data_IF_854772885698
#
_entry.id   IF_854772885698
#
_cell.length_a   1.000
_cell.length_b   1.000
_cell.length_c   1.000
_cell.angle_alpha   90.00
_cell.angle_beta   90.00
_cell.angle_gamma   90.00
#
_symmetry.space_group_name_H-M   'P 1'
#
loop_
_entity.id
_entity.type
_entity.pdbx_description
1 polymer ?
#
# COMPACT_ATOMS: atom_id res chain seq x y z
N UNK A 1 -10.52 31.80 12.02
CA UNK A 1 -10.36 30.52 12.05
C UNK A 1 -11.07 29.77 12.86
N UNK A 2 -11.44 30.44 13.85
CA UNK A 2 -12.87 29.73 14.87
C UNK A 2 -14.18 29.95 14.18
N UNK A 3 -14.48 30.21 13.46
CA UNK A 3 -15.52 30.70 13.19
C UNK A 3 -16.09 29.58 12.19
N UNK A 4 -15.43 28.87 10.86
CA UNK A 4 -15.80 27.79 10.38
C UNK A 4 -16.07 26.18 11.64
N UNK A 5 -15.20 26.44 12.35
CA UNK A 5 -15.12 25.49 13.32
C UNK A 5 -16.59 25.14 14.10
N UNK A 6 -16.55 26.17 14.42
CA UNK A 6 -17.62 26.79 15.41
C UNK A 6 -19.48 26.06 14.67
N UNK A 7 -19.54 26.82 13.08
CA UNK A 7 -20.35 26.02 12.66
C UNK A 7 -20.80 25.26 11.87
N UNK A 8 -19.38 24.14 11.68
CA UNK A 8 -19.46 23.02 11.40
C UNK A 8 -20.28 21.77 12.69
N UNK A 9 -19.69 21.79 13.97
CA UNK A 9 -19.83 21.97 15.36
C UNK A 9 -21.64 21.99 15.87
N UNK A 10 -21.95 23.34 15.65
CA UNK A 10 -23.75 24.07 15.57
C UNK A 10 -23.95 23.07 14.83
N UNK A 11 -23.85 22.58 13.88
CA UNK A 11 -24.62 21.59 12.93
C UNK A 11 -24.82 20.25 13.23
N UNK A 12 -23.38 19.72 13.74
CA UNK A 12 -23.38 18.09 13.93
C UNK A 12 -24.56 18.88 15.77
N UNK A 13 -24.48 19.99 16.66
CA UNK A 13 -24.85 19.95 17.94
C UNK A 13 -26.76 19.63 17.76
N UNK A 14 -26.62 20.94 16.39
CA UNK A 14 -28.50 20.80 15.80
C UNK A 14 -28.80 19.33 15.80
N UNK A 15 -28.16 18.51 15.30
CA UNK A 15 -28.45 17.05 14.73
C UNK A 15 -28.95 16.49 16.05
N UNK A 16 -28.10 16.76 17.09
CA UNK A 16 -27.90 15.55 18.43
C UNK A 16 -26.91 15.15 18.06
N UNK A 17 -25.51 15.08 17.60
CA UNK A 17 -24.98 14.01 17.22
C UNK A 17 -23.57 14.67 18.26
N UNK A 18 -24.03 15.56 18.70
CA UNK A 18 -22.60 16.30 19.18
C UNK A 18 -22.02 15.58 20.61
N UNK A 19 -22.62 14.67 21.32
CA UNK A 19 -22.24 13.89 22.28
C UNK A 19 -21.71 12.53 21.57
N UNK A 20 -21.72 12.34 20.45
CA UNK A 20 -21.84 11.09 19.55
C UNK A 20 -20.56 11.40 18.68
N UNK A 21 -20.31 12.66 18.52
CA UNK A 21 -18.67 13.42 18.00
C UNK A 21 -17.42 13.00 18.93
N UNK A 22 -17.95 13.69 20.18
CA UNK A 22 -17.14 13.51 21.14
C UNK A 22 -16.44 12.44 21.90
N UNK A 23 -16.96 10.80 21.29
CA UNK A 23 -16.85 9.45 21.66
C UNK A 23 -16.28 9.10 20.48
N UNK A 24 -15.93 9.92 19.14
CA UNK A 24 -15.46 9.04 17.99
C UNK A 24 -14.47 9.75 17.57
N UNK A 25 -14.43 10.75 18.00
CA UNK A 25 -12.93 11.60 18.01
C UNK A 25 -11.71 11.15 18.34
N UNK A 26 -10.42 10.98 17.41
CA UNK A 26 -9.58 10.28 18.63
C UNK A 26 -8.98 11.61 18.79
N UNK A 27 -8.41 12.02 20.11
CA UNK A 27 -7.57 12.43 20.99
C UNK A 27 -7.14 11.36 22.53
N UNK A 28 -6.50 12.06 22.80
CA UNK A 28 -4.93 11.31 23.70
C UNK A 28 -5.81 11.13 25.47
N UNK A 29 -6.73 11.76 25.44
CA UNK A 29 -7.89 11.58 26.44
C UNK A 29 -8.67 10.31 26.79
N UNK A 30 -9.09 10.06 25.63
CA UNK A 30 -9.94 9.05 25.33
C UNK A 30 -8.85 8.08 25.19
N UNK A 31 -7.88 8.10 24.31
CA UNK A 31 -6.92 7.04 24.36
C UNK A 31 -6.09 6.91 25.45
N UNK A 32 -5.54 7.33 26.43
CA UNK A 32 -5.90 7.21 28.12
C UNK A 32 -6.93 6.04 28.57
N UNK A 33 -8.05 6.57 28.86
CA UNK A 33 -9.07 5.91 29.04
C UNK A 33 -9.39 4.78 28.45
N UNK A 34 -8.53 3.87 27.78
CA UNK A 34 -8.67 2.63 27.08
C UNK A 34 -9.46 2.86 26.04
N UNK A 35 -9.90 4.05 25.32
CA UNK A 35 -10.84 4.26 23.89
C UNK A 35 -10.36 3.62 22.65
N UNK A 36 -10.30 2.85 22.76
CA UNK A 36 -9.03 2.53 21.47
C UNK A 36 -9.98 2.03 20.29
N UNK A 37 -11.31 2.13 20.23
CA UNK A 37 -11.79 2.16 18.93
C UNK A 37 -12.21 3.46 18.22
N UNK A 38 -11.98 4.65 19.09
CA UNK A 38 -11.61 5.53 18.33
C UNK A 38 -10.25 5.91 17.10
N UNK A 39 -9.65 4.82 17.38
CA UNK A 39 -8.49 4.35 15.58
C UNK A 39 -9.63 4.23 14.39
N UNK A 40 -10.52 3.89 15.20
CA UNK A 40 -11.31 3.53 14.20
C UNK A 40 -12.56 4.24 13.29
N UNK A 41 -12.75 4.99 14.61
CA UNK A 41 -14.16 5.61 14.22
C UNK A 41 -13.36 7.46 13.73
N UNK A 42 -12.48 8.15 13.94
CA UNK A 42 -12.52 8.90 14.19
C UNK A 42 -12.16 9.70 12.46
N UNK A 43 -12.22 8.42 11.44
CA UNK A 43 -11.98 8.42 10.10
C UNK A 43 -13.20 9.40 9.71
N UNK A 44 -14.40 8.85 10.03
CA UNK A 44 -15.76 9.12 9.59
C UNK A 44 -16.52 10.48 10.28
N UNK A 45 -15.79 11.10 11.06
CA UNK A 45 -15.39 12.74 11.42
C UNK A 45 -14.74 13.51 10.77
N UNK A 46 -15.17 14.76 10.17
CA UNK A 46 -14.51 15.59 9.61
C UNK A 46 -14.65 16.95 10.17
N UNK A 47 -13.27 17.54 10.02
CA UNK A 47 -12.93 19.25 10.88
C UNK A 47 -14.20 19.93 10.20
N UNK A 48 -14.24 19.98 8.63
CA UNK A 48 -15.38 20.74 7.91
C UNK A 48 -15.34 20.33 6.34
N UNK A 49 -16.91 20.93 5.83
CA UNK A 49 -16.84 20.12 4.56
C UNK A 49 -16.60 19.68 3.62
N UNK A 50 -15.31 20.77 3.43
CA UNK A 50 -14.12 20.97 2.81
C UNK A 50 -13.45 19.57 2.36
N UNK A 51 -12.71 19.42 3.68
CA UNK A 51 -12.43 17.94 4.41
C UNK A 51 -13.17 16.76 3.99
N UNK A 52 -14.03 16.54 4.28
CA UNK A 52 -14.84 15.68 3.50
C UNK A 52 -14.66 15.18 2.03
N UNK A 53 -15.36 16.39 1.12
CA UNK A 53 -15.03 16.64 -0.38
C UNK A 53 -13.98 15.97 -0.95
N UNK A 54 -12.90 17.01 -0.14
CA UNK A 54 -11.37 16.60 -0.46
C UNK A 54 -10.78 15.27 -0.19
N UNK A 55 -11.41 14.41 0.88
CA UNK A 55 -11.27 12.92 0.94
C UNK A 55 -11.92 12.46 0.09
N UNK A 56 -13.43 12.22 -0.15
CA UNK A 56 -14.13 11.71 -0.97
C UNK A 56 -13.79 11.38 -2.62
N UNK A 57 -13.56 12.89 -2.53
CA UNK A 57 -12.88 13.40 -4.36
C UNK A 57 -12.19 12.13 -4.28
N UNK A 58 -10.47 12.08 -3.51
CA UNK A 58 -9.20 11.09 -4.12
C UNK A 58 -9.91 9.50 -3.75
N UNK A 59 -10.73 9.38 -2.79
CA UNK A 59 -11.02 8.01 -2.36
C UNK A 59 -12.18 7.25 -3.67
N UNK A 60 -12.82 8.28 -4.21
CA UNK A 60 -13.63 7.73 -5.14
C UNK A 60 -13.01 7.48 -6.85
N UNK A 61 -12.52 8.86 -6.58
CA UNK A 61 -11.97 9.13 -8.51
C UNK A 61 -10.71 8.54 -8.73
N UNK A 62 -9.43 8.66 -7.44
CA UNK A 62 -8.36 7.61 -7.20
C UNK A 62 -8.38 6.34 -7.00
N UNK A 63 -9.29 5.84 -6.20
CA UNK A 63 -10.02 4.77 -5.75
C UNK A 63 -10.18 3.95 -6.75
N UNK A 64 -11.40 4.43 -7.82
CA UNK A 64 -11.68 3.76 -8.76
C UNK A 64 -11.00 3.18 -9.55
N UNK A 65 -9.94 4.31 -9.85
CA UNK A 65 -8.69 3.68 -10.82
C UNK A 65 -7.62 2.33 -10.57
N UNK A 66 -7.72 2.29 -9.48
CA UNK A 66 -6.51 1.10 -8.23
C UNK A 66 -7.53 -0.05 -8.19
N UNK A 67 -8.73 0.01 -7.01
CA UNK A 67 -9.32 -0.66 -6.98
C UNK A 67 -9.41 -2.30 -7.78
N UNK A 68 -9.47 -1.94 -9.26
CA UNK A 68 -9.78 -2.94 -10.27
C UNK A 68 -8.69 -3.86 -10.47
N UNK A 69 -7.74 -2.97 -9.93
CA UNK A 69 -5.58 -3.44 -10.35
C UNK A 69 -5.49 -4.26 -8.90
N UNK A 70 -5.85 -3.78 -7.68
CA UNK A 70 -5.14 -4.27 -6.77
C UNK A 70 -6.47 -5.07 -6.03
N UNK A 71 -7.66 -5.09 -6.79
CA UNK A 71 -8.83 -5.96 -5.79
C UNK A 71 -9.38 -5.11 -4.67
N UNK A 72 -10.47 -5.15 -4.21
CA UNK A 72 -11.43 -4.39 -3.43
C UNK A 72 -10.87 -4.98 -2.27
N UNK A 73 -10.88 -6.29 -2.11
CA UNK A 73 -10.35 -6.67 -0.79
C UNK A 73 -8.56 -5.91 -0.39
N UNK A 74 -8.39 -5.89 -0.87
CA UNK A 74 -6.30 -4.99 -1.18
C UNK A 74 -7.11 -3.89 -0.76
N UNK A 75 -7.95 -3.04 -1.47
CA UNK A 75 -8.09 -1.57 -1.35
C UNK A 75 -8.81 -1.09 -0.15
N UNK A 76 -9.84 -2.15 0.59
CA UNK A 76 -10.54 -1.65 2.22
C UNK A 76 -9.28 -1.84 2.91
N UNK A 77 -8.37 -2.85 3.23
CA UNK A 77 -7.60 -3.54 4.16
C UNK A 77 -6.52 -2.07 3.82
N UNK A 78 -5.62 -1.83 2.69
CA UNK A 78 -5.00 -0.62 2.25
C UNK A 78 -5.70 0.45 2.91
N UNK A 79 -7.24 0.71 3.06
CA UNK A 79 -7.58 2.20 3.59
C UNK A 79 -7.95 1.87 5.37
N UNK A 80 -8.03 0.97 5.66
CA UNK A 80 -8.13 0.96 6.87
C UNK A 80 -7.61 0.80 7.84
N UNK A 81 -6.14 -0.13 7.25
CA UNK A 81 -4.63 0.17 7.80
C UNK A 81 -4.07 1.31 8.26
N UNK A 82 -4.23 2.01 6.94
CA UNK A 82 -3.71 3.59 6.37
C UNK A 82 -4.31 4.26 7.33
N UNK A 83 -5.86 4.32 7.72
CA UNK A 83 -6.46 5.14 8.95
C UNK A 83 -5.95 4.53 10.45
N UNK A 84 -6.06 3.60 10.88
CA UNK A 84 -5.62 2.78 12.01
C UNK A 84 -4.12 3.23 12.58
N UNK A 85 -3.09 2.92 11.43
CA UNK A 85 -1.87 3.61 11.99
C UNK A 85 -1.64 4.92 11.69
N UNK A 86 -2.20 5.74 10.78
CA UNK A 86 -1.99 7.29 10.88
C UNK A 86 -3.04 7.88 12.12
N UNK A 87 -4.06 7.00 12.32
CA UNK A 87 -4.44 7.49 13.67
C UNK A 87 -3.42 7.08 15.01
N UNK A 88 -2.31 6.51 14.85
CA UNK A 88 -1.70 6.14 16.27
C UNK A 88 -0.52 7.11 16.25
N UNK A 89 0.19 7.47 14.42
CA UNK A 89 1.08 8.68 14.31
C UNK A 89 0.40 9.87 14.81
N UNK A 90 -0.64 10.19 14.56
CA UNK A 90 -1.25 11.48 15.11
C UNK A 90 -1.34 11.01 16.56
N UNK A 91 -1.85 10.62 17.70
CA UNK A 91 -1.93 10.13 18.79
C UNK A 91 -0.28 10.49 19.27
N UNK A 92 0.81 9.59 18.88
CA UNK A 92 2.05 9.66 19.49
C UNK A 92 2.60 10.72 19.33
N UNK A 93 2.51 11.96 17.82
CA UNK A 93 3.47 12.90 17.73
C UNK A 93 2.37 13.84 18.10
N UNK A 94 1.16 13.98 18.03
CA UNK A 94 0.64 15.31 18.67
C UNK A 94 -0.77 14.84 19.68
N UNK A 95 -0.33 14.34 21.20
CA UNK A 95 -1.29 13.61 21.97
C UNK A 95 -2.00 14.87 22.60
N UNK A 96 -1.97 15.74 22.36
CA UNK A 96 -3.19 17.19 22.98
C UNK A 96 -4.14 17.74 21.93
N UNK A 97 -3.93 17.02 20.63
CA UNK A 97 -5.02 17.65 19.57
C UNK A 97 -6.25 16.19 19.30
N UNK A 98 -7.10 16.86 18.15
CA UNK A 98 -8.69 15.89 18.42
C UNK A 98 -8.13 15.70 17.07
N UNK A 99 -7.78 14.25 16.46
CA UNK A 99 -7.88 14.00 15.17
C UNK A 99 -8.99 13.66 14.61
N UNK A 100 -9.47 14.15 13.20
CA UNK A 100 -10.60 13.95 12.67
C UNK A 100 -10.48 13.48 10.70
N UNK A 101 -11.01 12.75 10.22
CA UNK A 101 -11.18 12.64 8.57
C UNK A 101 -10.22 11.61 8.20
N UNK A 102 -10.36 10.93 7.20
CA UNK A 102 -10.13 10.06 6.07
C UNK A 102 -8.61 9.71 5.25
N UNK A 103 -8.15 10.89 5.97
CA UNK A 103 -7.31 12.11 5.37
C UNK A 103 -5.81 10.77 5.03
N UNK A 104 -5.48 10.07 6.13
CA UNK A 104 -4.24 8.82 5.86
C UNK A 104 -4.70 7.86 5.20
N UNK A 105 -5.95 7.61 4.79
CA UNK A 105 -6.51 6.62 3.61
C UNK A 105 -6.33 7.46 2.35
N UNK A 106 -6.93 8.54 2.38
CA UNK A 106 -6.57 9.36 0.89
C UNK A 106 -5.02 9.26 0.65
N UNK A 107 -4.44 10.03 1.45
CA UNK A 107 -2.82 9.68 1.50
C UNK A 107 -2.66 8.36 0.88
N UNK A 108 -2.90 7.25 1.36
CA UNK A 108 -2.54 5.66 1.00
C UNK A 108 -3.23 5.43 -0.39
N UNK A 109 -3.62 6.03 -0.87
CA UNK A 109 -4.72 5.52 -1.92
C UNK A 109 -3.94 6.37 -3.20
N UNK A 110 -3.84 7.57 -2.52
CA UNK A 110 -3.13 8.52 -3.65
C UNK A 110 -1.55 8.12 -4.18
N UNK A 111 -0.74 7.78 -3.11
CA UNK A 111 0.89 6.76 -2.74
C UNK A 111 0.70 5.52 -3.88
N UNK A 112 -0.02 4.71 -3.50
CA UNK A 112 -0.23 3.33 -4.04
C UNK A 112 -0.70 3.84 -5.71
N UNK A 113 -1.30 4.56 -6.09
CA UNK A 113 -1.85 4.97 -6.97
C UNK A 113 -0.42 5.79 -8.23
N UNK A 114 0.27 6.43 -7.15
CA UNK A 114 1.76 6.97 -8.00
C UNK A 114 2.75 5.60 -8.04
N UNK A 115 2.47 4.76 -7.17
CA UNK A 115 3.32 3.72 -7.32
C UNK A 115 2.94 2.97 -8.32
N UNK A 116 1.47 2.36 -8.50
CA UNK A 116 1.15 1.59 -9.70
C UNK A 116 0.71 1.93 -10.78
N UNK A 117 0.67 3.23 -11.08
CA UNK A 117 0.14 4.15 -12.21
C UNK A 117 1.16 5.57 -12.25
N UNK A 118 3.13 5.26 -12.33
CA UNK A 118 3.61 6.41 -12.42
C UNK A 118 3.41 7.48 -13.67
N UNK A 119 3.22 7.12 -14.41
CA UNK A 119 2.92 7.77 -15.83
C UNK A 119 1.87 8.14 -16.16
N UNK A 120 0.60 7.72 -15.57
CA UNK A 120 -0.61 8.15 -15.79
C UNK A 120 -0.85 9.88 -15.04
N UNK A 121 -1.44 10.59 -16.02
CA UNK A 121 -1.27 12.04 -16.16
C UNK A 121 -3.15 12.17 -14.96
N UNK A 122 -2.61 12.80 -14.16
CA UNK A 122 -3.74 13.21 -13.56
C UNK A 122 -4.70 14.10 -13.78
N UNK A 123 -5.55 13.86 -14.17
CA UNK A 123 -6.87 14.66 -14.90
C UNK A 123 -7.70 15.70 -13.52
N UNK A 124 -7.08 16.80 -13.89
CA UNK A 124 -7.78 17.62 -12.58
C UNK A 124 -8.64 18.59 -12.99
N UNK A 125 -10.30 18.19 -12.76
CA UNK A 125 -11.03 19.00 -14.02
C UNK A 125 -10.89 18.69 -14.93
N UNK A 126 -10.59 17.51 -15.68
CA UNK A 126 -10.78 17.52 -17.03
C UNK A 126 -10.40 18.47 -18.14
N UNK A 127 -8.53 19.19 -17.62
CA UNK A 127 -7.68 19.68 -18.34
C UNK A 127 -6.40 18.45 -17.55
N UNK A 128 -5.57 18.42 -18.83
CA UNK A 128 -4.72 17.23 -18.88
C UNK A 128 -3.41 18.38 -18.23
N UNK A 129 -3.17 18.16 -16.70
CA UNK A 129 -2.31 18.62 -15.97
C UNK A 129 -1.36 17.67 -16.47
N UNK A 130 0.21 18.31 -16.97
CA UNK A 130 1.56 17.55 -16.89
C UNK A 130 1.74 17.04 -15.68
N UNK A 131 0.94 16.82 -14.63
CA UNK A 131 1.89 16.51 -13.28
C UNK A 131 1.35 15.43 -12.98
N UNK A 132 2.24 14.16 -13.40
CA UNK A 132 2.27 12.77 -12.83
C UNK A 132 1.80 12.35 -11.77
N UNK A 133 1.00 11.47 -11.41
CA UNK A 133 0.48 10.79 -10.41
C UNK A 133 1.58 10.71 -9.17
N UNK A 134 3.10 10.24 -9.55
CA UNK A 134 4.35 10.46 -8.99
C UNK A 134 4.46 12.01 -8.17
N UNK A 135 4.51 13.03 -8.95
CA UNK A 135 4.73 13.82 -8.72
C UNK A 135 3.66 14.94 -7.35
N UNK A 136 2.34 14.32 -7.60
CA UNK A 136 1.36 15.03 -7.00
C UNK A 136 1.86 14.12 -5.40
N UNK A 137 2.24 12.80 -5.62
CA UNK A 137 2.50 11.89 -4.11
C UNK A 137 3.64 12.63 -3.36
N UNK A 138 4.42 12.84 -3.95
CA UNK A 138 5.85 13.68 -3.58
C UNK A 138 5.08 15.27 -3.16
N UNK A 139 4.29 15.65 -3.57
CA UNK A 139 3.66 17.46 -3.20
C UNK A 139 3.09 17.00 -2.00
N UNK A 140 2.40 15.81 -1.79
CA UNK A 140 1.43 15.33 -0.98
C UNK A 140 2.45 15.25 1.05
N UNK A 141 3.18 14.56 0.03
CA UNK A 141 4.15 13.86 1.52
C UNK A 141 5.15 15.05 2.05
N UNK A 142 5.76 16.20 0.86
CA UNK A 142 6.07 16.91 1.14
C UNK A 142 5.34 18.22 1.54
N UNK A 143 4.22 18.73 1.63
CA UNK A 143 3.32 19.66 2.29
C UNK A 143 2.95 19.61 3.65
N UNK A 144 3.02 17.52 3.94
CA UNK A 144 2.58 16.98 5.25
C UNK A 144 3.91 17.07 6.26
N UNK A 145 4.94 16.57 5.75
CA UNK A 145 6.22 17.43 5.94
C UNK A 145 6.40 18.85 6.84
N UNK A 146 5.91 19.51 5.76
CA UNK A 146 6.21 20.88 5.59
C UNK A 146 5.84 21.37 7.50
N UNK A 147 3.82 20.53 6.97
CA UNK A 147 2.64 20.98 8.20
C UNK A 147 3.69 20.39 9.64
N UNK A 148 3.67 19.67 9.43
CA UNK A 148 4.47 18.80 10.76
C UNK A 148 5.74 19.86 11.29
N UNK A 149 6.26 19.79 10.30
CA UNK A 149 7.61 20.51 11.18
C UNK A 149 7.32 22.15 11.40
N UNK A 150 6.43 22.68 10.82
CA UNK A 150 5.86 23.80 11.32
C UNK A 150 4.85 24.76 12.36
N UNK A 151 4.53 22.85 13.29
CA UNK A 151 3.29 22.70 13.67
C UNK A 151 2.01 23.14 13.46
N UNK A 152 1.85 23.30 12.22
CA UNK A 152 0.69 23.53 11.47
C UNK A 152 -0.43 22.50 10.84
N UNK A 153 0.00 21.57 11.25
CA UNK A 153 -0.43 19.89 10.73
C UNK A 153 -1.13 19.07 12.10
N UNK A 154 -0.95 19.68 13.09
CA UNK A 154 -2.41 19.41 14.12
C UNK A 154 -3.59 18.98 13.63
N UNK A 155 -3.99 20.28 12.93
CA UNK A 155 -5.53 20.58 12.71
C UNK A 155 -5.83 19.26 11.12
N UNK A 156 -5.02 19.25 10.88
CA UNK A 156 -5.21 18.29 9.50
C UNK A 156 -4.57 17.11 9.21
N UNK A 157 -4.26 16.61 10.72
CA UNK A 157 -3.36 14.90 11.08
C UNK A 157 -2.12 14.95 10.10
N UNK A 158 -1.21 15.58 9.63
CA UNK A 158 -0.16 15.82 9.18
C UNK A 158 0.48 14.38 9.21
N UNK A 159 1.44 13.95 10.52
CA UNK A 159 1.37 12.65 10.80
C UNK A 159 0.98 11.61 10.15
N UNK A 160 -0.51 11.41 10.20
CA UNK A 160 -1.48 10.53 9.65
C UNK A 160 -1.29 10.40 8.42
N UNK A 161 -1.08 11.37 7.83
CA UNK A 161 -0.59 11.39 5.77
C UNK A 161 0.68 11.04 5.55
N UNK A 162 1.21 11.30 6.69
CA UNK A 162 2.75 10.72 6.22
C UNK A 162 2.79 9.37 6.25
N UNK A 163 2.33 8.75 7.97
CA UNK A 163 2.02 7.10 7.84
C UNK A 163 1.12 6.76 6.61
N UNK A 164 0.00 7.59 5.96
CA UNK A 164 -0.90 6.96 5.28
C UNK A 164 0.44 6.92 3.81
N UNK A 165 0.90 7.82 3.43
CA UNK A 165 2.12 7.77 2.10
C UNK A 165 2.90 6.67 2.71
N UNK A 166 3.52 6.23 3.68
CA UNK A 166 4.68 5.35 3.78
C UNK A 166 3.41 3.89 3.58
N UNK A 167 2.35 3.79 3.90
CA UNK A 167 1.53 2.69 4.06
C UNK A 167 1.25 2.43 2.85
N UNK A 168 0.56 3.45 1.90
CA UNK A 168 0.41 3.17 0.29
C UNK A 168 1.73 2.68 -0.51
N UNK A 169 2.80 3.30 0.12
CA UNK A 169 4.08 2.89 -1.31
C UNK A 169 4.41 1.33 -0.36
N UNK A 170 4.20 0.97 0.94
CA UNK A 170 4.64 -0.33 1.08
C UNK A 170 3.61 -1.54 0.93
N UNK A 171 2.58 -0.88 0.59
CA UNK A 171 1.34 -1.67 0.22
C UNK A 171 1.65 -1.82 -1.25
N UNK A 172 1.57 -1.06 -1.88
CA UNK A 172 1.67 -1.30 -3.77
C UNK A 172 2.94 -1.73 -3.85
N UNK A 173 4.27 -1.67 -3.30
CA UNK A 173 5.28 -2.56 -3.35
C UNK A 173 5.09 -3.84 -3.08
N UNK A 174 4.40 -4.50 -1.53
CA UNK A 174 4.14 -6.06 -1.33
C UNK A 174 3.07 -6.50 -2.53
N UNK A 175 2.26 -5.84 -2.77
CA UNK A 175 2.01 -6.69 -4.43
C UNK A 175 2.28 -7.01 -5.23
N UNK A 176 3.82 -6.29 -5.34
CA UNK A 176 4.53 -6.26 -6.53
C UNK A 176 4.45 -5.04 -7.80
N UNK A 177 4.18 -4.25 -7.63
CA UNK A 177 4.08 -2.43 -7.80
C UNK A 177 5.14 -2.01 -7.94
N UNK A 178 5.52 -1.35 -9.03
CA UNK A 178 6.67 -0.75 -8.81
C UNK A 178 7.77 -1.33 -9.05
N UNK A 179 9.02 -0.83 -9.20
CA UNK A 179 10.68 -1.92 -9.39
C UNK A 179 10.18 -3.40 -7.91
N UNK A 180 10.22 -4.07 -8.27
CA UNK A 180 9.99 -5.38 -7.35
C UNK A 180 11.72 -5.19 -6.44
N UNK A 181 11.36 -5.87 -5.03
CA UNK A 181 12.35 -5.76 -3.81
C UNK A 181 13.22 -6.90 -3.92
N UNK A 182 14.33 -7.02 -4.30
CA UNK A 182 15.52 -8.17 -4.68
C UNK A 182 14.81 -9.25 -4.09
N UNK A 183 14.17 -9.40 -2.88
CA UNK A 183 13.46 -10.80 -2.31
C UNK A 183 12.14 -11.20 -3.43
N UNK A 184 11.45 -10.22 -3.92
CA UNK A 184 10.29 -10.55 -4.88
C UNK A 184 11.09 -10.77 -6.08
N UNK A 185 12.23 -10.09 -6.78
CA UNK A 185 12.68 -10.52 -7.63
C UNK A 185 13.17 -12.03 -8.07
N UNK A 186 14.04 -12.73 -7.04
CA UNK A 186 13.96 -13.60 -6.67
C UNK A 186 12.44 -14.88 -6.69
N UNK A 187 12.11 -14.51 -5.84
CA UNK A 187 10.49 -15.37 -6.40
C UNK A 187 9.47 -15.27 -7.29
N UNK A 188 9.63 -14.54 -7.93
CA UNK A 188 9.39 -14.10 -9.41
C UNK A 188 10.01 -14.90 -10.56
N UNK A 189 11.41 -14.60 -10.33
CA UNK A 189 12.78 -15.29 -10.90
C UNK A 189 12.56 -16.91 -10.99
N UNK A 190 12.07 -17.15 -9.92
CA UNK A 190 11.78 -18.94 -9.29
C UNK A 190 10.45 -19.74 -9.74
N UNK A 191 10.03 -18.47 -9.66
CA UNK A 191 8.30 -18.54 -10.05
C UNK A 191 7.99 -18.90 -11.72
N UNK A 192 8.86 -18.30 -12.69
CA UNK A 192 9.21 -17.95 -13.83
C UNK A 192 10.10 -19.22 -14.47
N UNK A 193 10.92 -19.40 -14.08
CA UNK A 193 11.83 -20.60 -13.99
C UNK A 193 11.12 -21.88 -14.10
N UNK A 194 10.35 -22.22 -12.93
CA UNK A 194 9.34 -23.48 -12.60
C UNK A 194 8.12 -23.45 -13.51
N UNK A 195 7.15 -22.24 -14.13
CA UNK A 195 6.83 -22.44 -15.49
C UNK A 195 7.69 -22.80 -16.07
N UNK A 196 8.46 -21.95 -16.66
CA UNK A 196 9.31 -22.41 -17.90
C UNK A 196 9.95 -24.50 -17.86
N UNK A 197 10.34 -24.60 -17.10
CA UNK A 197 10.63 -25.96 -16.97
C UNK A 197 9.34 -27.29 -16.86
N UNK A 198 8.17 -26.69 -16.62
CA UNK A 198 6.94 -27.13 -17.24
C UNK A 198 6.91 -27.02 -18.73
N UNK A 199 6.70 -26.78 -19.23
CA UNK A 199 6.71 -26.21 -20.59
C UNK A 199 7.80 -26.79 -21.72
N UNK A 200 8.92 -26.39 -21.24
CA UNK A 200 10.20 -27.29 -21.59
C UNK A 200 10.04 -28.90 -22.16
N UNK A 201 10.20 -29.67 -23.47
CA UNK A 201 10.70 -30.62 -24.02
C UNK A 201 11.60 -31.62 -23.18
N UNK A 202 11.00 -32.54 -23.33
CA UNK A 202 12.64 -33.64 -22.56
C UNK A 202 13.73 -33.32 -22.84
N UNK A 203 13.92 -33.15 -24.15
CA UNK A 203 15.45 -32.90 -24.98
C UNK A 203 15.91 -31.92 -24.41
N UNK A 204 15.20 -30.76 -24.80
CA UNK A 204 14.93 -28.87 -24.81
C UNK A 204 15.82 -29.04 -22.73
N UNK A 205 15.08 -29.97 -22.31
CA UNK A 205 15.36 -29.72 -20.68
C UNK A 205 16.40 -30.35 -20.69
N UNK A 206 16.78 -31.39 -20.84
CA UNK A 206 18.30 -32.37 -20.93
C UNK A 206 19.55 -31.14 -21.28
N UNK A 207 19.07 -30.64 -22.65
CA UNK A 207 20.31 -29.67 -23.01
C UNK A 207 20.78 -28.64 -22.80
N UNK A 208 19.34 -27.49 -21.78
CA UNK A 208 19.81 -26.29 -21.18
C UNK A 208 20.19 -26.69 -19.62
N UNK A 209 18.99 -27.44 -19.07
CA UNK A 209 19.24 -27.64 -17.84
C UNK A 209 20.22 -28.26 -17.53
N UNK A 210 20.13 -29.71 -17.69
CA UNK A 210 20.81 -31.08 -17.34
C UNK A 210 22.09 -30.76 -17.56
N UNK A 211 22.94 -31.41 -18.92
CA UNK A 211 24.09 -31.17 -19.38
C UNK A 211 25.06 -30.35 -18.77
N UNK A 212 24.75 -29.14 -18.59
CA UNK A 212 25.66 -28.00 -17.19
C UNK A 212 26.25 -28.78 -16.14
N UNK A 213 24.74 -29.64 -15.51
CA UNK A 213 24.65 -30.24 -14.40
C UNK A 213 26.07 -31.62 -14.25
N UNK A 214 25.98 -32.26 -15.72
CA UNK A 214 26.36 -33.35 -15.84
C UNK A 214 28.38 -32.82 -16.20
N UNK A 215 28.51 -32.24 -17.07
CA UNK A 215 29.43 -31.24 -17.27
C UNK A 215 30.03 -31.11 -15.84
N UNK A 216 29.32 -30.65 -14.47
CA UNK A 216 30.16 -29.65 -13.36
C UNK A 216 30.62 -31.62 -12.36
N UNK A 217 29.68 -32.63 -12.70
CA UNK A 217 29.38 -33.64 -12.02
C UNK A 217 31.06 -34.62 -12.35
N UNK A 218 31.56 -34.35 -14.18
CA UNK A 218 32.39 -35.03 -14.72
C UNK A 218 33.88 -34.61 -14.07
N UNK A 219 33.64 -32.94 -13.99
CA UNK A 219 35.01 -32.51 -13.09
C UNK A 219 35.03 -31.99 -11.93
N UNK A 220 33.78 -32.00 -11.11
CA UNK A 220 33.89 -32.04 -9.92
C UNK A 220 33.33 -32.85 -8.73
N UNK A 221 32.87 -33.89 -9.34
CA UNK A 221 32.58 -34.73 -8.30
C UNK A 221 30.81 -34.76 -8.42
N UNK A 222 30.18 -35.73 -7.72
CA UNK A 222 28.34 -36.02 -7.61
C UNK A 222 28.57 -34.85 -6.20
N UNK A 223 29.47 -34.83 -4.86
CA UNK A 223 29.40 -34.38 -3.93
C UNK A 223 29.20 -32.95 -4.13
N UNK A 224 30.10 -32.04 -5.57
CA UNK A 224 30.03 -30.59 -5.29
C UNK A 224 28.70 -30.13 -5.53
N UNK A 225 27.56 -31.20 -5.75
CA UNK A 225 26.20 -31.01 -6.39
C UNK A 225 25.26 -30.00 -5.22
N UNK A 226 24.53 -29.06 -5.65
CA UNK A 226 23.97 -28.15 -4.64
C UNK A 226 22.75 -29.01 -4.77
N UNK A 227 21.77 -28.62 -3.76
CA UNK A 227 20.58 -29.05 -3.33
C UNK A 227 19.18 -28.77 -4.32
N UNK A 228 19.88 -27.71 -5.48
CA UNK A 228 18.98 -26.98 -6.12
C UNK A 228 19.01 -28.14 -7.29
N UNK A 229 20.69 -28.34 -7.96
CA UNK A 229 21.03 -28.62 -8.87
C UNK A 229 20.63 -30.78 -9.24
N UNK A 230 20.67 -31.25 -7.92
CA UNK A 230 19.83 -32.77 -7.69
C UNK A 230 18.45 -32.27 -8.25
N UNK A 231 17.88 -31.46 -7.45
CA UNK A 231 16.24 -31.60 -7.78
C UNK A 231 16.24 -31.16 -8.83
N UNK A 232 16.55 -30.65 -9.87
CA UNK A 232 17.27 -30.10 -11.50
C UNK A 232 17.16 -31.82 -11.83
N UNK A 233 18.28 -32.41 -11.58
CA UNK A 233 18.42 -33.78 -12.07
C UNK A 233 17.27 -35.05 -11.95
N UNK A 234 16.53 -34.77 -10.92
CA UNK A 234 15.58 -35.62 -10.66
C UNK A 234 13.82 -35.73 -11.27
N UNK A 235 13.72 -34.00 -11.34
CA UNK A 235 13.15 -33.62 -12.72
C UNK A 235 13.18 -34.08 -14.16
N UNK A 236 14.46 -33.83 -14.38
CA UNK A 236 14.72 -34.37 -15.61
C UNK A 236 14.83 -35.59 -16.01
N UNK A 237 14.71 -36.84 -15.07
CA UNK A 237 14.72 -37.85 -15.11
C UNK A 237 13.63 -38.33 -15.06
N UNK A 238 12.54 -37.87 -14.22
CA UNK A 238 10.97 -38.00 -14.80
C UNK A 238 10.37 -37.59 -16.03
N UNK A 239 11.20 -36.60 -16.73
CA UNK A 239 10.44 -35.98 -17.61
C UNK A 239 10.86 -37.28 -18.62
N UNK A 240 12.37 -37.92 -18.73
CA UNK A 240 13.12 -38.39 -19.65
C UNK A 240 12.26 -40.06 -19.61
N UNK A 241 11.73 -40.27 -17.96
CA UNK A 241 11.17 -41.49 -17.68
C UNK A 241 9.56 -41.72 -18.72
N UNK A 242 8.38 -40.93 -18.12
CA UNK A 242 7.44 -40.23 -19.05
C UNK A 242 7.99 -40.14 -20.58
N UNK A 243 8.29 -39.53 -21.16
CA UNK A 243 8.57 -39.78 -22.57
C UNK A 243 8.79 -41.31 -23.33
N UNK A 244 9.83 -41.87 -22.45
CA UNK A 244 9.69 -43.22 -22.84
C UNK A 244 8.40 -44.40 -23.09
N UNK A 245 7.34 -43.72 -22.01
CA UNK A 245 6.06 -44.50 -21.38
C UNK A 245 5.56 -44.41 -22.42
N UNK A 246 4.97 -43.01 -22.95
CA UNK A 246 4.37 -42.96 -24.17
C UNK A 246 4.85 -43.18 -25.46
#
# INVERSE_FOLDING_TARGET
MLGSWGAAQAVFWAFGVGALSDSLVLDGLGMRAGEYWRLLTFQLLHANFAHLVANIIVLCFVGREIEPIIGRRHFLGLCLVANFFGGIACWLALPKLMVFGASAAAASVLTAYAVILPEMGALLFGQSVCLRAKHIAWALGALALLGTALGVGGIYGAPGVLAGCAIGWAWARGLGFGEPFQFQRRRIEKRNTEVRWLHMSAEEFVSVEMDPILEKISRDGIASLTREQRRILELGHKKLVAKKAD
#
